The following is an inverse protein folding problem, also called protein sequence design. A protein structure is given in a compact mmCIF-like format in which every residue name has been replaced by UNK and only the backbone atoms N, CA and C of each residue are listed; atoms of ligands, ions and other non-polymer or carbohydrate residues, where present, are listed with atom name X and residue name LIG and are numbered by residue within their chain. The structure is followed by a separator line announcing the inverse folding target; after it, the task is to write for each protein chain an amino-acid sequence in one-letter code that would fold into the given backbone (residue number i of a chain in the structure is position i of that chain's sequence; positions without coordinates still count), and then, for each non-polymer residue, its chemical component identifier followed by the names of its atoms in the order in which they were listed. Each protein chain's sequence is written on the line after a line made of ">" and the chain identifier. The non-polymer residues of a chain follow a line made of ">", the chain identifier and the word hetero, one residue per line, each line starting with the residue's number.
data_IF_402618375220
#
_entry.id   IF_402618375220
#
_cell.length_a   1.000
_cell.length_b   1.000
_cell.length_c   1.000
_cell.angle_alpha   90.00
_cell.angle_beta   90.00
_cell.angle_gamma   90.00
#
_symmetry.space_group_name_H-M   'P 1'
#
loop_
_entity.id
_entity.type
_entity.pdbx_description
1 polymer ?
#
# COMPACT_ATOMS: atom_id res chain seq x y z
N UNK A 1 12.23 -17.99 -67.31
CA UNK A 1 11.81 -17.00 -67.03
C UNK A 1 10.92 -17.28 -65.49
N UNK A 2 11.29 -16.80 -64.25
CA UNK A 2 10.54 -16.51 -63.30
C UNK A 2 10.62 -15.19 -62.96
N UNK A 3 9.50 -14.70 -61.82
CA UNK A 3 8.66 -13.41 -61.90
C UNK A 3 9.66 -12.67 -60.97
N UNK A 4 9.39 -11.34 -60.70
CA UNK A 4 9.95 -10.15 -59.58
C UNK A 4 9.95 -10.11 -58.52
N UNK A 5 10.92 -10.19 -57.74
CA UNK A 5 11.37 -9.45 -56.74
C UNK A 5 10.23 -8.23 -56.15
N UNK A 6 9.48 -8.17 -55.27
CA UNK A 6 8.24 -7.61 -53.52
C UNK A 6 9.21 -7.45 -52.72
N UNK A 7 10.21 -6.69 -52.73
CA UNK A 7 10.90 -6.09 -51.38
C UNK A 7 9.91 -5.47 -50.98
N UNK A 8 9.03 -6.18 -49.98
CA UNK A 8 8.68 -5.69 -48.61
C UNK A 8 9.25 -4.30 -47.29
N UNK A 9 9.19 -3.31 -47.37
CA UNK A 9 9.53 -2.45 -46.48
C UNK A 9 8.85 -2.61 -44.96
N UNK A 10 9.63 -2.28 -43.84
CA UNK A 10 9.20 -2.99 -42.78
C UNK A 10 8.66 -1.78 -42.38
N UNK A 11 7.21 -1.47 -42.43
CA UNK A 11 6.58 -1.21 -41.52
C UNK A 11 6.70 -0.47 -40.44
N UNK A 12 7.15 0.51 -40.17
CA UNK A 12 6.96 0.99 -38.84
C UNK A 12 6.21 0.34 -38.15
N UNK A 13 6.43 -0.02 -36.77
CA UNK A 13 5.78 -0.49 -35.77
C UNK A 13 6.14 0.75 -34.80
N UNK A 14 4.55 1.34 -34.97
CA UNK A 14 4.11 2.20 -33.80
C UNK A 14 4.14 2.12 -32.57
N UNK A 15 4.43 2.34 -32.00
CA UNK A 15 4.33 1.79 -30.51
C UNK A 15 2.99 1.88 -29.96
N UNK A 16 2.34 1.23 -29.79
CA UNK A 16 0.99 1.43 -29.25
C UNK A 16 1.18 1.42 -28.03
N UNK A 17 1.10 2.80 -27.84
CA UNK A 17 0.88 3.64 -26.54
C UNK A 17 -0.60 3.41 -25.90
N UNK A 18 -1.04 2.33 -25.33
CA UNK A 18 -2.04 1.67 -24.78
C UNK A 18 -2.08 0.92 -23.61
N UNK A 19 -1.59 1.59 -22.81
CA UNK A 19 -2.28 1.16 -21.73
C UNK A 19 -2.20 2.48 -20.37
N UNK A 20 -2.73 3.78 -20.64
CA UNK A 20 -2.42 4.70 -19.24
C UNK A 20 -3.19 4.13 -18.19
N UNK A 21 -2.49 3.42 -17.18
CA UNK A 21 -2.95 2.66 -16.06
C UNK A 21 -2.69 4.49 -15.22
N UNK A 22 -4.21 5.07 -15.02
CA UNK A 22 -4.03 6.20 -14.87
C UNK A 22 -3.26 6.12 -13.36
N UNK A 23 -2.66 7.55 -14.13
CA UNK A 23 -1.85 8.40 -12.74
C UNK A 23 -3.29 9.25 -12.23
N UNK A 24 -3.76 7.85 -11.00
CA UNK A 24 -4.36 8.48 -10.18
C UNK A 24 -3.61 9.19 -8.94
N UNK A 25 -3.19 10.17 -9.19
CA UNK A 25 -2.86 10.90 -8.04
C UNK A 25 -3.46 10.61 -6.54
N UNK A 26 -2.75 9.97 -6.11
CA UNK A 26 -3.45 9.28 -4.87
C UNK A 26 -3.73 10.42 -4.00
N UNK A 27 -5.10 10.78 -4.24
CA UNK A 27 -4.92 12.27 -3.43
C UNK A 27 -5.04 11.84 -1.72
N UNK A 28 -4.21 11.93 -1.35
CA UNK A 28 -3.97 12.32 0.07
C UNK A 28 -5.21 12.32 1.23
N UNK A 29 -5.72 11.23 1.35
CA UNK A 29 -6.91 11.67 2.65
C UNK A 29 -6.89 13.03 3.45
N UNK A 30 -7.62 13.79 3.77
CA UNK A 30 -7.75 15.19 4.10
C UNK A 30 -7.00 14.81 5.81
N UNK A 31 -7.18 13.31 6.45
CA UNK A 31 -7.14 13.31 7.57
C UNK A 31 -5.77 12.74 7.52
N UNK A 32 -5.00 12.33 6.21
CA UNK A 32 -3.21 12.91 6.16
C UNK A 32 -2.54 13.61 6.32
N UNK A 33 -3.46 15.15 6.15
CA UNK A 33 -2.25 16.18 5.30
C UNK A 33 -1.73 16.94 6.97
N UNK A 34 -1.20 16.17 8.03
CA UNK A 34 -0.93 16.83 9.06
C UNK A 34 0.04 16.77 8.90
N UNK A 35 1.43 18.07 9.26
CA UNK A 35 2.48 17.48 9.18
C UNK A 35 3.15 16.72 10.46
N UNK A 36 2.42 17.43 11.50
CA UNK A 36 2.92 16.88 12.95
C UNK A 36 2.74 15.65 12.60
N UNK A 37 1.63 15.16 12.19
CA UNK A 37 0.92 13.50 12.10
C UNK A 37 2.14 12.97 10.82
N UNK A 38 2.66 13.36 10.05
CA UNK A 38 3.34 13.00 9.15
C UNK A 38 4.85 12.40 10.02
N UNK A 39 5.41 13.67 10.79
CA UNK A 39 6.90 13.63 11.01
C UNK A 39 6.96 12.91 12.50
N UNK A 40 5.95 12.65 12.85
CA UNK A 40 5.45 11.40 14.32
C UNK A 40 5.36 9.73 13.75
N UNK A 41 4.54 10.04 12.20
CA UNK A 41 4.47 8.80 11.89
C UNK A 41 5.77 8.13 11.24
N UNK A 42 6.86 8.99 10.11
CA UNK A 42 7.79 8.36 9.63
C UNK A 42 8.86 8.30 11.18
N UNK A 43 8.59 9.31 12.15
CA UNK A 43 9.62 8.41 14.14
C UNK A 43 9.10 7.17 14.26
N UNK A 44 7.99 6.94 14.42
CA UNK A 44 7.33 5.45 14.56
C UNK A 44 8.08 4.64 13.95
N UNK A 45 7.18 4.32 12.79
CA UNK A 45 8.02 3.09 11.81
C UNK A 45 9.53 3.39 11.43
N UNK A 46 9.77 3.98 11.86
CA UNK A 46 11.53 4.47 12.43
C UNK A 46 11.80 3.61 13.65
N UNK A 47 11.00 3.71 14.44
CA UNK A 47 11.56 3.02 15.74
C UNK A 47 10.89 1.38 15.76
N UNK A 48 9.59 1.16 14.65
CA UNK A 48 9.08 0.16 14.91
C UNK A 48 9.91 -1.31 14.36
N UNK A 49 10.92 -0.81 13.28
CA UNK A 49 11.69 -1.21 11.98
C UNK A 49 10.68 -2.89 11.57
N UNK A 50 9.57 -2.36 11.32
CA UNK A 50 9.08 -3.79 10.33
C UNK A 50 9.65 -4.38 9.77
N UNK A 51 9.77 -5.73 9.85
CA UNK A 51 10.33 -7.04 8.69
C UNK A 51 9.08 -7.60 7.81
N UNK A 52 9.15 -7.06 6.63
CA UNK A 52 8.15 -7.81 5.82
C UNK A 52 6.88 -7.52 5.38
N UNK A 53 6.19 -7.56 4.60
CA UNK A 53 4.89 -6.23 4.17
C UNK A 53 4.19 -6.70 5.08
N UNK A 54 3.65 -8.03 5.58
CA UNK A 54 2.42 -8.30 6.74
C UNK A 54 2.50 -7.33 7.88
N UNK A 55 3.86 -6.94 8.12
CA UNK A 55 4.30 -6.37 9.40
C UNK A 55 4.40 -4.98 9.20
N UNK A 56 4.80 -4.38 8.00
CA UNK A 56 4.72 -2.72 7.45
C UNK A 56 3.18 -2.56 7.56
N UNK A 57 2.42 -3.21 7.01
CA UNK A 57 0.77 -2.73 6.72
C UNK A 57 0.29 -2.77 8.17
N UNK A 58 0.39 -3.76 9.20
CA UNK A 58 0.32 -3.51 10.42
C UNK A 58 0.98 -2.29 10.75
N UNK A 59 1.68 -2.08 11.11
CA UNK A 59 3.15 -0.86 11.71
C UNK A 59 1.89 0.57 11.10
N UNK A 60 1.57 0.41 9.51
CA UNK A 60 1.23 1.51 8.73
C UNK A 60 -0.38 1.69 9.21
N UNK A 61 -1.19 1.11 9.64
CA UNK A 61 -2.64 0.73 10.18
C UNK A 61 -2.40 1.51 11.68
N UNK A 62 -1.61 1.06 12.13
CA UNK A 62 -1.37 1.28 13.84
C UNK A 62 -0.71 3.26 14.10
N UNK A 63 0.08 2.92 13.31
CA UNK A 63 1.03 4.61 12.65
C UNK A 63 -0.55 5.59 12.48
N UNK A 64 -1.52 4.87 11.60
CA UNK A 64 -2.28 5.59 10.91
C UNK A 64 -3.55 6.63 11.84
N UNK A 65 -4.03 5.45 12.73
CA UNK A 65 -4.73 5.39 14.01
C UNK A 65 -3.91 6.35 15.15
N UNK A 66 -2.60 6.26 15.35
CA UNK A 66 -2.12 6.93 16.32
C UNK A 66 -1.33 8.39 16.07
N UNK A 67 -1.71 8.70 14.56
CA UNK A 67 -0.97 9.63 14.48
C UNK A 67 -1.61 10.89 13.31
N UNK A 68 -2.58 10.41 12.72
CA UNK A 68 -3.70 11.03 12.09
C UNK A 68 -5.32 10.65 12.45
N UNK A 69 -5.80 9.85 13.78
CA UNK A 69 -6.91 9.50 14.69
C UNK A 69 -7.49 8.86 13.09
N UNK A 70 -6.86 8.20 12.11
CA UNK A 70 -7.64 7.54 11.44
C UNK A 70 -8.36 6.19 11.29
N UNK A 71 -9.25 5.69 11.33
CA UNK A 71 -10.05 4.69 11.75
C UNK A 71 -9.91 3.38 11.23
N UNK A 72 -8.64 2.53 10.77
CA UNK A 72 -8.64 1.61 10.14
C UNK A 72 -8.37 1.90 8.84
N UNK A 73 -7.66 1.01 7.91
CA UNK A 73 -6.88 1.88 6.84
C UNK A 73 -7.48 0.94 5.40
N UNK A 74 -7.52 1.01 4.32
CA UNK A 74 -7.72 0.50 3.17
C UNK A 74 -6.33 0.57 2.16
N UNK A 75 -6.52 -0.03 0.93
CA UNK A 75 -5.36 -0.33 0.41
C UNK A 75 -5.09 1.17 -0.81
N UNK A 76 -5.65 2.08 -0.63
CA UNK A 76 -5.34 3.06 -1.12
C UNK A 76 -4.48 4.02 -0.03
N UNK A 77 -4.63 4.11 1.34
CA UNK A 77 -3.89 4.32 2.07
C UNK A 77 -2.75 3.97 2.44
N UNK A 78 -2.21 2.80 2.67
CA UNK A 78 -1.71 2.26 2.62
C UNK A 78 0.08 2.74 1.14
N UNK A 79 -1.02 3.32 0.15
CA UNK A 79 0.20 3.33 -0.45
C UNK A 79 0.89 4.98 -0.78
N UNK A 80 0.03 5.92 0.40
CA UNK A 80 1.11 7.12 0.69
C UNK A 80 1.57 6.81 2.06
N UNK A 81 0.68 6.01 3.16
CA UNK A 81 1.75 5.29 4.06
C UNK A 81 3.03 4.89 4.06
N UNK A 82 3.20 4.07 2.89
CA UNK A 82 4.54 3.22 2.45
C UNK A 82 5.36 4.51 1.85
N UNK A 83 4.99 5.63 1.05
CA UNK A 83 5.42 6.49 0.52
C UNK A 83 6.33 7.41 1.63
N UNK A 84 5.81 7.80 2.71
CA UNK A 84 5.68 8.67 3.36
C UNK A 84 6.83 7.65 4.19
N UNK A 85 7.08 6.89 4.73
CA UNK A 85 7.63 5.40 5.44
C UNK A 85 8.83 5.04 4.73
N UNK A 86 9.24 5.58 3.24
CA UNK A 86 10.18 5.16 2.82
C UNK A 86 10.30 3.47 2.15
N UNK A 87 9.14 2.77 2.73
CA UNK A 87 8.77 1.48 1.84
C UNK A 87 8.56 1.05 0.85
N UNK A 88 9.30 0.36 0.31
CA UNK A 88 8.59 -0.77 -0.89
C UNK A 88 7.59 -1.59 -0.84
N UNK A 89 6.61 -0.88 -1.42
CA UNK A 89 4.88 -1.39 -1.81
C UNK A 89 4.75 -2.94 -2.00
N UNK A 90 4.74 -3.45 -1.35
CA UNK A 90 3.70 -5.41 -1.55
C UNK A 90 3.39 -5.07 -2.87
N UNK A 91 3.82 -6.40 -3.72
CA UNK A 91 2.97 -6.42 -5.33
C UNK A 91 1.34 -6.50 -4.69
N UNK A 92 0.62 -6.30 -3.85
CA UNK A 92 -0.74 -6.38 -3.99
C UNK A 92 -1.22 -5.90 -2.25
N UNK A 93 -1.44 -4.36 -2.20
CA UNK A 93 -2.69 -3.92 -0.71
C UNK A 93 -3.30 -4.87 -0.38
N UNK A 94 -3.78 -4.65 -1.12
CA UNK A 94 -5.36 -5.74 -0.66
C UNK A 94 -5.26 -7.16 -0.11
N UNK A 95 -4.20 -7.63 -1.08
CA UNK A 95 -4.11 -9.47 -0.30
C UNK A 95 -3.48 -9.47 0.67
N UNK A 96 -2.22 -8.27 0.75
CA UNK A 96 -1.49 -8.04 2.07
C UNK A 96 -2.52 -7.87 3.20
N UNK A 97 -3.70 -6.98 3.09
CA UNK A 97 -4.20 -6.70 4.39
C UNK A 97 -5.27 -8.05 4.50
N UNK A 98 -5.81 -8.34 3.52
CA UNK A 98 -6.52 -9.86 3.47
C UNK A 98 -5.85 -11.12 4.48
N UNK A 99 -4.27 -11.27 3.85
CA UNK A 99 -3.49 -12.01 4.86
C UNK A 99 -3.59 -11.71 6.29
N UNK A 100 -3.10 -10.47 6.47
CA UNK A 100 -2.94 -10.15 8.01
C UNK A 100 -4.20 -10.21 8.42
N UNK A 101 -5.32 -10.33 7.51
CA UNK A 101 -6.31 -10.23 8.90
C UNK A 101 -6.85 -11.69 8.66
N UNK A 102 -6.19 -12.61 7.81
CA UNK A 102 -7.12 -14.08 8.32
C UNK A 102 -6.44 -14.71 9.71
N UNK A 103 -7.97 -15.46 10.02
CA UNK A 103 -7.70 -16.02 11.38
C UNK A 103 -6.48 -16.74 12.07
N UNK A 104 -5.42 -17.19 11.23
CA UNK A 104 -4.48 -17.56 11.70
C UNK A 104 -3.42 -17.23 11.91
N UNK A 105 -3.16 -15.70 11.59
CA UNK A 105 -2.78 -14.53 11.81
C UNK A 105 -3.51 -13.61 12.93
N UNK A 106 -4.74 -13.16 12.31
CA UNK A 106 -5.76 -12.07 13.62
C UNK A 106 -4.39 -11.03 13.54
N UNK A 107 -3.88 -10.36 13.01
CA UNK A 107 -3.16 -9.24 13.32
C UNK A 107 -3.69 -7.93 12.68
N UNK A 108 -5.03 -8.00 11.96
CA UNK A 108 -5.46 -7.16 11.52
C UNK A 108 -6.71 -7.47 11.71
N UNK A 109 -8.00 -6.86 12.02
CA UNK A 109 -9.64 -7.10 11.69
C UNK A 109 -10.30 -6.20 10.34
N UNK A 110 -11.15 -6.80 9.79
CA UNK A 110 -12.39 -5.85 9.19
C UNK A 110 -13.37 -4.93 10.09
N UNK A 111 -13.38 -4.05 9.77
CA UNK A 111 -14.13 -2.90 10.49
C UNK A 111 -15.65 -2.87 9.95
N UNK A 112 -16.90 -3.33 10.88
CA UNK A 112 -17.97 -3.42 10.36
C UNK A 112 -18.49 -2.50 10.12
N UNK A 113 -19.40 -2.61 8.56
CA UNK A 113 -19.80 -1.28 7.99
C UNK A 113 -18.96 -0.44 7.69
N UNK A 114 -18.04 -0.63 7.41
CA UNK A 114 -16.65 -0.23 6.70
C UNK A 114 -15.99 -1.00 5.42
N UNK A 115 -16.50 -1.04 4.27
CA UNK A 115 -15.97 -1.98 3.48
C UNK A 115 -14.52 -1.59 3.26
N UNK A 116 -13.89 -2.58 3.06
CA UNK A 116 -12.77 -2.40 2.30
C UNK A 116 -11.42 -2.10 3.78
N UNK A 117 -12.08 -1.40 5.12
CA UNK A 117 -11.00 -0.93 6.12
C UNK A 117 -11.00 -1.92 7.24
N UNK A 118 -9.50 -1.61 7.69
CA UNK A 118 -8.50 -2.85 8.77
C UNK A 118 -8.19 -2.06 9.62
N UNK A 119 -8.22 -2.42 11.06
CA UNK A 119 -7.71 -2.20 11.67
C UNK A 119 -6.69 -2.74 12.69
N UNK A 120 -5.70 -2.64 13.52
CA UNK A 120 -4.85 -3.51 14.09
C UNK A 120 -5.35 -4.01 15.60
N UNK A 121 -5.61 -5.43 15.62
CA UNK A 121 -5.63 -6.08 16.55
C UNK A 121 -4.70 -6.09 17.78
N UNK A 122 -4.92 -6.26 19.29
CA UNK A 122 -4.05 -6.54 20.07
C UNK A 122 -3.21 -7.24 20.08
N UNK A 123 -3.27 -8.34 19.09
CA UNK A 123 -2.54 -9.23 18.65
C UNK A 123 -1.12 -8.98 17.91
N UNK A 124 -1.92 -8.01 16.71
CA UNK A 124 -1.54 -7.45 15.71
C UNK A 124 0.02 -6.38 16.46
N UNK A 125 -0.50 -5.92 17.32
CA UNK A 125 0.27 -4.56 18.41
C UNK A 125 1.52 -5.58 18.58
N UNK A 126 0.86 -6.54 19.39
CA UNK A 126 2.10 -7.35 20.38
C UNK A 126 3.32 -8.02 19.21
N UNK A 127 2.89 -8.27 17.78
CA UNK A 127 3.38 -9.15 17.32
C UNK A 127 4.51 -8.17 16.08
N UNK A 128 4.18 -6.75 15.98
CA UNK A 128 5.06 -5.89 15.37
C UNK A 128 5.38 -4.66 15.93
N UNK A 129 5.35 -4.62 17.02
CA UNK A 129 5.77 -3.45 18.17
C UNK A 129 6.62 -3.95 18.79
N UNK A 130 7.71 -2.90 19.23
CA UNK A 130 8.61 -3.09 20.09
C UNK A 130 8.31 -3.49 21.76
N UNK A 131 7.13 -2.70 21.93
CA UNK A 131 6.39 -1.97 23.30
C UNK A 131 4.74 -2.33 22.82
N UNK A 132 4.13 -3.04 22.57
CA UNK A 132 3.03 -2.94 22.75
C UNK A 132 2.33 -4.05 22.97
#
# INVERSE_FOLDING_TARGET
>A
MPAPEIIIAPETARPSIGASNGEGTATVPPEFLSERGEANFTAFCRDAKPLGDMRRVVVAAEGATRHFGVEGITADDLAWLFDLAEWRRPGNFTQTLRNAARSKFAWLERIPGRPGRYATTALGRSKTLPNS
#
